data_IF_532189818832
#
_entry.id   IF_532189818832
#
_cell.length_a   1.000
_cell.length_b   1.000
_cell.length_c   1.000
_cell.angle_alpha   90.00
_cell.angle_beta   90.00
_cell.angle_gamma   90.00
#
_symmetry.space_group_name_H-M   'P 1'
#
loop_
_entity.id
_entity.type
_entity.pdbx_description
1 polymer ?
#
# COMPACT_ATOMS: atom_id res chain seq x y z
N UNK A 1 1.42 25.14 -2.50
CA UNK A 1 1.23 24.92 -4.13
C UNK A 1 0.74 23.73 -3.96
N UNK A 2 -1.00 23.40 -4.93
CA UNK A 2 -1.65 23.21 -5.89
C UNK A 2 -1.13 22.35 -6.63
N UNK A 3 -1.13 21.16 -6.54
CA UNK A 3 -0.34 20.39 -7.89
C UNK A 3 -1.43 19.95 -9.03
N UNK A 4 -1.67 20.59 -9.95
CA UNK A 4 -2.95 20.08 -11.23
C UNK A 4 -2.25 19.11 -12.03
N UNK A 5 -2.88 18.83 -12.52
CA UNK A 5 -3.48 16.68 -13.26
C UNK A 5 -2.06 17.11 -13.82
N UNK A 6 -2.64 17.94 -15.01
CA UNK A 6 -1.64 17.95 -16.51
C UNK A 6 -0.08 18.22 -15.84
N UNK A 7 0.48 18.41 -14.86
CA UNK A 7 1.85 19.06 -14.48
C UNK A 7 2.42 17.41 -13.86
N UNK A 8 1.41 16.71 -14.10
CA UNK A 8 1.79 15.27 -13.82
C UNK A 8 2.54 14.71 -14.78
N UNK A 9 3.60 13.59 -14.93
CA UNK A 9 4.69 12.88 -16.37
C UNK A 9 4.51 11.58 -15.44
N UNK A 10 3.99 10.27 -16.07
CA UNK A 10 4.30 9.15 -15.88
C UNK A 10 5.60 8.61 -15.97
N UNK A 11 6.19 8.28 -15.52
CA UNK A 11 7.45 7.82 -15.64
C UNK A 11 7.47 5.94 -15.75
N UNK A 12 6.89 5.40 -14.91
CA UNK A 12 6.75 3.93 -14.61
C UNK A 12 5.64 3.88 -13.86
N UNK A 13 4.59 2.52 -14.45
CA UNK A 13 3.91 1.95 -13.26
C UNK A 13 4.45 0.26 -13.37
N UNK A 14 3.87 0.04 -11.87
CA UNK A 14 4.04 -1.87 -11.54
C UNK A 14 2.67 -2.29 -10.75
N UNK A 15 1.82 -3.02 -11.27
CA UNK A 15 0.55 -3.57 -10.38
C UNK A 15 0.64 -4.89 -9.98
N UNK A 16 0.78 -5.01 -8.63
CA UNK A 16 0.50 -6.45 -8.15
C UNK A 16 -0.63 -6.90 -7.78
N UNK A 17 -0.86 -7.62 -7.57
CA UNK A 17 -2.09 -8.80 -6.60
C UNK A 17 -1.64 -8.91 -5.67
N UNK A 18 -3.04 -8.97 -4.34
CA UNK A 18 -2.91 -8.72 -2.92
C UNK A 18 -3.99 -9.38 -2.39
N UNK A 19 -4.33 -10.93 -2.41
CA UNK A 19 -5.49 -11.73 -2.05
C UNK A 19 -5.27 -11.77 -0.84
N UNK A 20 -5.37 -11.04 0.41
CA UNK A 20 -5.78 -11.80 1.75
C UNK A 20 -6.70 -12.83 1.95
N UNK A 21 -8.03 -12.77 1.27
CA UNK A 21 -9.12 -14.06 1.39
C UNK A 21 -8.36 -15.32 0.89
N UNK A 22 -7.15 -15.48 0.37
CA UNK A 22 -6.81 -16.24 -0.43
C UNK A 22 -4.94 -16.86 0.22
N UNK A 23 -4.86 -15.91 1.26
CA UNK A 23 -3.36 -15.71 1.53
C UNK A 23 -2.19 -15.67 0.17
N UNK A 24 -2.71 -15.26 -0.50
CA UNK A 24 -2.17 -14.83 -2.25
C UNK A 24 -1.33 -14.29 -2.62
N UNK A 25 -0.18 -13.71 -2.46
CA UNK A 25 0.49 -12.52 -3.13
C UNK A 25 0.96 -12.94 -4.60
N UNK A 26 0.40 -12.25 -5.76
CA UNK A 26 1.36 -12.24 -7.17
C UNK A 26 1.79 -11.06 -7.50
N UNK A 27 3.00 -11.17 -7.73
CA UNK A 27 4.30 -9.95 -8.32
C UNK A 27 3.74 -9.80 -9.44
N UNK A 28 4.06 -8.43 -10.08
CA UNK A 28 4.33 -8.30 -11.48
C UNK A 28 5.61 -8.99 -11.71
N UNK A 29 5.81 -9.37 -13.08
CA UNK A 29 6.96 -9.49 -13.36
C UNK A 29 7.70 -8.65 -14.92
N UNK A 30 6.69 -7.56 -15.11
CA UNK A 30 6.54 -6.14 -16.00
C UNK A 30 6.20 -5.39 -15.78
N UNK A 31 6.57 -3.79 -16.40
CA UNK A 31 5.87 -2.61 -16.21
C UNK A 31 4.31 -2.17 -16.68
N UNK A 32 4.01 -2.12 -15.99
CA UNK A 32 2.11 -1.67 -16.18
C UNK A 32 2.26 -0.92 -17.26
N UNK A 33 1.99 -0.84 -18.72
CA UNK A 33 1.56 -0.45 -19.78
C UNK A 33 0.28 0.43 -20.03
N UNK A 34 0.17 1.72 -19.31
CA UNK A 34 -1.65 2.19 -19.02
C UNK A 34 -1.85 2.41 -20.30
N UNK A 35 -2.88 2.33 -20.66
CA UNK A 35 -3.92 3.18 -21.79
C UNK A 35 -4.64 4.57 -20.96
N UNK A 36 -4.58 5.06 -22.28
CA UNK A 36 -4.88 6.45 -22.12
C UNK A 36 -6.11 7.21 -20.84
N UNK A 37 -6.97 6.24 -20.59
CA UNK A 37 -8.05 6.58 -20.13
C UNK A 37 -7.59 6.07 -18.25
N UNK A 38 -6.72 4.58 -18.57
CA UNK A 38 -6.71 5.06 -17.25
C UNK A 38 -5.26 5.46 -16.70
N UNK A 39 -4.71 6.08 -17.06
CA UNK A 39 -3.36 7.62 -17.25
C UNK A 39 -4.39 8.63 -16.77
N UNK A 40 -5.18 8.87 -17.33
CA UNK A 40 -6.20 9.97 -16.35
C UNK A 40 -6.85 9.27 -15.49
N UNK A 41 -7.35 8.67 -15.00
CA UNK A 41 -8.38 7.52 -13.75
C UNK A 41 -6.87 7.87 -12.97
N UNK A 42 -5.93 7.37 -13.20
CA UNK A 42 -4.56 7.40 -12.06
C UNK A 42 -3.91 8.95 -11.47
N UNK A 43 -3.74 9.65 -12.66
CA UNK A 43 -3.51 11.17 -12.56
C UNK A 43 -4.53 12.00 -11.48
N UNK A 44 -6.04 11.33 -12.19
CA UNK A 44 -6.90 12.10 -10.62
C UNK A 44 -6.48 11.78 -9.36
N UNK A 45 -6.16 10.48 -9.00
CA UNK A 45 -5.67 9.94 -7.98
C UNK A 45 -4.53 10.38 -7.01
N UNK A 46 -3.33 10.78 -8.00
CA UNK A 46 -2.02 11.04 -7.27
C UNK A 46 -2.94 12.40 -7.49
N UNK A 47 -3.21 13.49 -8.07
CA UNK A 47 -3.90 14.64 -7.62
C UNK A 47 -4.38 15.08 -6.20
N UNK A 48 -5.11 13.69 -5.75
CA UNK A 48 -6.17 13.79 -4.84
C UNK A 48 -5.67 13.56 -3.92
N UNK A 49 -4.17 12.68 -3.88
CA UNK A 49 -3.65 12.03 -2.63
C UNK A 49 -2.67 13.73 -2.33
N UNK A 50 -2.10 13.89 -3.42
CA UNK A 50 -0.69 15.70 -3.00
C UNK A 50 -1.35 16.62 -2.49
N UNK A 51 -3.13 16.95 -2.91
CA UNK A 51 -3.76 18.01 -2.65
C UNK A 51 -4.64 17.52 -1.44
N UNK A 52 -4.79 16.24 -0.75
CA UNK A 52 -6.03 16.18 0.31
C UNK A 52 -5.44 16.89 1.12
N UNK A 53 -6.64 17.38 2.44
CA UNK A 53 -6.81 18.43 2.98
C UNK A 53 -6.14 16.89 4.92
N UNK A 54 -6.24 16.24 4.50
CA UNK A 54 -6.26 14.57 5.13
C UNK A 54 -4.93 13.72 5.10
N UNK A 55 -3.99 14.80 4.33
CA UNK A 55 -2.46 14.29 3.77
C UNK A 55 -1.29 14.20 5.57
N UNK A 56 -1.11 12.95 5.73
CA UNK A 56 -0.32 13.12 6.64
C UNK A 56 1.18 13.12 6.22
N UNK A 57 2.20 13.95 7.33
CA UNK A 57 3.87 13.69 6.54
C UNK A 57 4.18 12.49 7.74
N UNK A 58 5.17 11.87 7.36
CA UNK A 58 6.06 10.93 7.85
C UNK A 58 7.40 11.18 7.68
N UNK A 59 8.06 10.49 8.68
CA UNK A 59 9.48 10.59 8.96
C UNK A 59 10.58 10.05 7.67
N UNK A 60 11.41 10.20 7.38
CA UNK A 60 12.15 9.63 6.40
C UNK A 60 13.44 8.75 7.00
N UNK A 61 12.94 7.52 7.35
CA UNK A 61 14.06 7.18 8.33
C UNK A 61 14.77 5.80 7.72
N UNK A 62 15.67 6.37 7.35
CA UNK A 62 17.16 5.24 6.37
C UNK A 62 17.23 4.09 7.40
N UNK A 63 17.17 3.97 8.40
CA UNK A 63 16.93 2.95 9.54
C UNK A 63 15.86 1.74 9.38
N UNK A 64 14.82 2.08 8.49
CA UNK A 64 14.10 0.64 8.04
C UNK A 64 13.86 0.52 6.92
N UNK A 65 13.18 -0.94 6.98
CA UNK A 65 13.80 -1.25 5.48
C UNK A 65 12.96 -0.79 4.15
N UNK A 66 11.60 -0.08 4.59
CA UNK A 66 11.22 0.43 3.45
C UNK A 66 11.99 1.69 3.23
N UNK A 67 12.69 2.30 3.52
CA UNK A 67 13.66 3.76 3.06
C UNK A 67 14.89 2.83 2.52
N UNK A 68 15.61 2.51 3.19
CA UNK A 68 16.77 1.24 2.54
C UNK A 68 17.07 1.04 1.38
N UNK A 69 15.28 -0.16 1.24
CA UNK A 69 15.14 -0.11 -0.07
C UNK A 69 14.83 0.75 -1.34
N UNK A 70 14.36 1.55 -1.33
CA UNK A 70 14.22 2.59 -1.97
C UNK A 70 15.41 3.53 -2.28
N UNK A 71 16.60 4.02 -0.87
CA UNK A 71 17.69 4.25 -1.38
C UNK A 71 18.91 3.88 -2.60
N UNK A 72 18.58 2.14 -2.34
CA UNK A 72 19.05 1.60 -3.26
C UNK A 72 18.31 1.44 -4.62
N UNK A 73 17.20 1.56 -4.89
CA UNK A 73 16.39 1.87 -6.38
C UNK A 73 16.79 2.78 -7.36
N UNK A 74 17.30 2.18 -8.12
CA UNK A 74 17.60 2.75 -9.78
C UNK A 74 16.34 2.76 -10.00
N UNK A 75 15.91 3.84 -10.32
CA UNK A 75 14.59 4.18 -11.11
C UNK A 75 14.19 4.13 -12.32
N UNK A 76 15.79 4.59 -12.72
CA UNK A 76 15.12 4.68 -13.94
C UNK A 76 15.84 3.23 -14.87
N UNK A 77 16.05 2.50 -13.91
CA UNK A 77 16.22 0.71 -14.60
C UNK A 77 14.70 -0.05 -14.26
N UNK A 78 14.25 -1.00 -15.32
CA UNK A 78 13.21 -1.31 -14.73
C UNK A 78 13.10 -2.46 -14.18
N UNK A 79 14.58 -2.93 -14.31
CA UNK A 79 14.51 -4.26 -13.50
C UNK A 79 14.49 -4.12 -11.96
N UNK A 80 15.59 -2.99 -11.40
CA UNK A 80 15.38 -2.22 -10.03
C UNK A 80 13.63 -1.95 -9.45
N UNK A 81 13.17 -0.91 -10.35
CA UNK A 81 11.98 -0.89 -10.16
C UNK A 81 11.33 -1.97 -9.86
N UNK A 82 10.87 -2.70 -10.83
CA UNK A 82 9.96 -4.25 -10.10
C UNK A 82 10.51 -4.88 -9.51
N UNK A 83 11.42 -5.13 -9.21
CA UNK A 83 11.95 -5.68 -7.34
C UNK A 83 11.63 -4.90 -6.85
N UNK A 84 11.94 -3.41 -6.59
CA UNK A 84 11.35 -2.69 -5.09
C UNK A 84 10.32 -2.81 -4.76
N UNK A 85 9.70 -2.48 -6.51
CA UNK A 85 8.26 -2.51 -5.91
C UNK A 85 7.53 -3.82 -5.47
N UNK A 86 7.99 -4.68 -6.25
CA UNK A 86 7.76 -6.62 -5.43
C UNK A 86 8.15 -6.70 -4.09
N UNK A 87 9.24 -5.81 -3.13
CA UNK A 87 9.58 -6.55 -2.35
C UNK A 87 8.40 -5.40 -1.20
N UNK A 88 8.28 -4.06 -1.57
CA UNK A 88 7.74 -3.53 -0.51
C UNK A 88 5.86 -4.01 -0.64
N UNK A 89 5.56 -4.57 -1.75
CA UNK A 89 4.51 -5.24 -1.94
C UNK A 89 4.25 -6.53 -0.82
N UNK A 90 5.50 -7.28 -1.16
CA UNK A 90 5.62 -8.26 0.14
C UNK A 90 5.53 -8.03 1.39
N UNK A 91 6.03 -6.92 1.86
CA UNK A 91 6.26 -6.74 3.35
C UNK A 91 4.94 -6.16 3.64
N UNK A 92 4.23 -5.43 2.26
CA UNK A 92 2.45 -4.76 2.73
C UNK A 92 1.40 -6.09 3.49
N UNK A 93 1.89 -7.24 1.95
CA UNK A 93 0.67 -7.95 2.01
C UNK A 93 1.27 -8.97 3.29
N UNK A 94 2.44 -9.06 4.08
CA UNK A 94 2.47 -9.72 5.39
C UNK A 94 1.94 -9.07 6.54
N UNK A 95 1.42 -7.70 6.01
CA UNK A 95 1.07 -6.92 7.13
C UNK A 95 -0.11 -7.26 7.36
N UNK A 96 -0.72 -7.14 6.04
CA UNK A 96 -2.24 -7.18 5.88
C UNK A 96 -2.96 -8.46 6.00
N UNK A 97 -1.87 -9.87 6.23
CA UNK A 97 -2.20 -10.92 6.88
C UNK A 97 -2.69 -10.50 8.09
N UNK A 98 -2.23 -9.87 9.31
CA UNK A 98 -2.25 -9.68 10.47
C UNK A 98 -3.55 -9.03 10.81
N UNK A 99 -4.89 -8.89 9.84
CA UNK A 99 -5.82 -8.31 10.02
C UNK A 99 -7.01 -8.60 9.18
N UNK A 100 -8.10 -8.98 9.76
CA UNK A 100 -9.43 -9.66 8.31
C UNK A 100 -10.01 -8.44 8.44
N UNK A 101 -9.71 -7.43 8.71
CA UNK A 101 -10.90 -5.77 8.21
C UNK A 101 -10.29 -5.11 6.87
N UNK A 102 -8.37 -5.58 6.58
CA UNK A 102 -7.82 -4.43 5.57
C UNK A 102 -8.22 -5.89 4.40
N UNK A 103 -8.85 -4.88 3.50
CA UNK A 103 -9.40 -5.30 2.15
C UNK A 103 -8.56 -6.00 1.14
N UNK A 104 -8.57 -7.07 0.64
CA UNK A 104 -7.77 -7.32 -1.03
C UNK A 104 -7.62 -6.28 -1.72
N UNK A 105 -6.69 -6.17 -2.74
CA UNK A 105 -6.17 -4.77 -3.15
C UNK A 105 -5.47 -5.09 -4.64
N UNK A 106 -5.78 -3.97 -5.41
CA UNK A 106 -4.48 -4.23 -6.32
C UNK A 106 -3.19 -3.33 -5.53
N UNK A 107 -1.89 -3.69 -5.72
CA UNK A 107 -1.32 -2.53 -5.23
C UNK A 107 -0.42 -1.55 -6.48
N UNK A 108 -0.69 -0.52 -7.04
CA UNK A 108 -0.40 0.22 -7.73
C UNK A 108 1.21 0.98 -7.52
N UNK A 109 2.36 0.34 -7.85
CA UNK A 109 3.42 1.53 -7.67
C UNK A 109 3.68 2.26 -9.41
N UNK A 110 4.06 3.81 -8.70
CA UNK A 110 4.29 4.67 -9.91
C UNK A 110 5.38 5.16 -9.50
N UNK A 111 6.04 5.54 -10.74
CA UNK A 111 7.36 6.61 -10.75
C UNK A 111 6.89 7.54 -11.56
N UNK A 112 6.35 8.76 -10.82
CA UNK A 112 5.80 10.13 -11.58
C UNK A 112 7.26 11.33 -11.39
N UNK A 113 6.72 12.32 -12.47
CA UNK A 113 7.81 13.69 -12.04
C UNK A 113 6.38 14.93 -12.31
N UNK A 114 6.86 15.57 -11.13
CA UNK A 114 6.24 17.34 -11.46
C UNK A 114 7.15 17.97 -10.49
N UNK A 115 6.70 19.08 -10.60
CA UNK A 115 8.00 20.15 -10.52
C UNK A 115 9.28 20.21 -10.68
N UNK A 116 9.80 19.55 -11.35
CA UNK A 116 11.34 18.99 -11.50
C UNK A 116 11.84 17.69 -10.49
N UNK A 117 10.59 17.51 -9.53
CA UNK A 117 10.93 16.45 -8.51
C UNK A 117 10.25 15.07 -9.23
N UNK A 118 11.06 14.08 -8.79
CA UNK A 118 11.07 12.54 -9.32
C UNK A 118 10.26 11.87 -7.65
N UNK A 119 9.01 11.75 -7.79
CA UNK A 119 8.00 11.07 -6.77
C UNK A 119 8.22 9.46 -6.83
N UNK A 120 8.33 8.58 -6.14
CA UNK A 120 7.67 7.04 -6.46
C UNK A 120 6.58 6.83 -5.31
N UNK A 121 5.28 6.56 -6.23
CA UNK A 121 3.62 6.24 -4.82
C UNK A 121 3.41 4.96 -4.95
N UNK A 122 2.79 4.44 -3.95
CA UNK A 122 2.25 3.64 -3.83
C UNK A 122 0.91 3.98 -3.50
N UNK A 123 -0.15 3.25 -4.72
CA UNK A 123 -1.36 3.40 -4.57
C UNK A 123 -2.69 1.85 -3.99
N UNK A 124 -2.56 1.89 -2.62
CA UNK A 124 -3.66 0.95 -2.63
C UNK A 124 -5.01 0.79 -3.41
N UNK A 125 -5.55 0.21 -4.14
CA UNK A 125 -6.76 -0.23 -5.20
C UNK A 125 -7.80 -1.13 -4.28
N UNK A 126 -8.05 -1.01 -3.31
CA UNK A 126 -8.99 -1.89 -2.23
C UNK A 126 -10.39 -2.17 -2.89
N UNK A 127 -10.37 -3.41 -3.41
CA UNK A 127 -11.69 -3.62 -4.28
C UNK A 127 -12.87 -3.49 -3.50
N UNK A 128 -13.90 -2.96 -4.51
CA UNK A 128 -14.98 -2.55 -4.58
C UNK A 128 -16.12 -3.82 -4.80
N UNK A 129 -17.46 -4.17 -4.10
CA UNK A 129 -18.59 -4.48 -5.34
C UNK A 129 -19.39 -3.76 -5.95
N UNK A 130 -19.78 -4.50 -6.95
CA UNK A 130 -20.70 -3.70 -7.86
C UNK A 130 -21.24 -4.47 -8.50
N UNK A 131 -22.64 -4.32 -8.84
CA UNK A 131 -23.43 -5.17 -9.78
C UNK A 131 -23.98 -4.60 -11.03
N UNK A 132 -23.63 -5.68 -11.71
CA UNK A 132 -24.03 -5.30 -13.66
C UNK A 132 -24.85 -6.32 -13.82
N UNK A 133 -26.01 -6.05 -14.65
CA UNK A 133 -26.79 -6.70 -15.10
C UNK A 133 -26.46 -7.53 -16.48
N UNK A 134 -26.92 -8.36 -16.58
CA UNK A 134 -26.52 -9.12 -17.94
C UNK A 134 -27.85 -8.98 -18.97
N UNK A 135 -27.38 -8.56 -20.35
CA UNK A 135 -28.45 -8.56 -21.33
C UNK A 135 -28.60 -9.71 -21.41
N UNK A 136 -29.64 -10.40 -22.37
CA UNK A 136 -30.44 -11.66 -23.44
C UNK A 136 -30.32 -11.35 -24.34
N UNK A 137 -30.31 -11.52 -25.89
CA UNK A 137 -31.51 -11.30 -26.94
C UNK A 137 -32.23 -12.40 -27.01
N UNK A 138 -33.95 -12.17 -26.80
CA UNK A 138 -35.01 -12.64 -27.08
C UNK A 138 -35.34 -11.63 -27.68
N UNK A 139 -36.19 -12.36 -28.82
CA UNK A 139 -36.94 -11.94 -30.01
C UNK A 139 -36.01 -10.61 -30.72
N UNK A 140 -35.21 -10.58 -31.00
CA UNK A 140 -34.18 -9.27 -31.58
C UNK A 140 -34.50 -8.35 -30.29
N UNK A 141 -34.82 -8.45 -29.17
CA UNK A 141 -35.12 -7.09 -28.09
C UNK A 141 -33.91 -7.33 -26.69
N UNK A 142 -33.17 -6.80 -26.41
CA UNK A 142 -32.38 -6.86 -25.23
C UNK A 142 -33.13 -6.89 -23.61
N UNK A 143 -33.05 -7.90 -23.68
CA UNK A 143 -33.63 -8.53 -22.17
C UNK A 143 -32.70 -8.70 -20.76
N UNK A 144 -32.93 -7.58 -19.84
CA UNK A 144 -32.07 -8.31 -18.53
C UNK A 144 -32.11 -9.52 -17.74
N UNK A 145 -31.19 -10.91 -18.28
CA UNK A 145 -31.46 -11.70 -17.95
C UNK A 145 -31.24 -11.93 -16.22
N UNK A 146 -30.46 -11.61 -15.68
CA UNK A 146 -29.88 -11.73 -14.64
C UNK A 146 -28.77 -10.26 -13.84
N UNK A 147 -28.32 -10.42 -12.58
CA UNK A 147 -27.80 -9.02 -12.06
C UNK A 147 -26.42 -10.02 -11.53
N UNK A 148 -25.76 -9.61 -11.85
CA UNK A 148 -24.31 -10.72 -11.14
C UNK A 148 -23.57 -9.66 -10.42
N UNK A 149 -22.76 -10.07 -9.29
CA UNK A 149 -21.54 -9.50 -8.46
C UNK A 149 -20.04 -8.99 -9.18
N UNK A 150 -19.56 -8.37 -8.90
CA UNK A 150 -18.54 -8.38 -9.46
C UNK A 150 -17.42 -7.32 -8.78
N UNK A 151 -16.31 -7.98 -8.39
CA UNK A 151 -15.32 -6.75 -7.76
C UNK A 151 -14.51 -6.01 -8.86
N UNK A 152 -14.67 -4.69 -8.27
CA UNK A 152 -13.62 -3.74 -9.53
C UNK A 152 -12.63 -3.16 -8.38
N UNK A 153 -11.92 -2.51 -9.79
CA UNK A 153 -11.06 -1.54 -8.74
C UNK A 153 -11.68 -0.21 -8.78
N UNK A 154 -11.22 0.91 -7.94
CA UNK A 154 -11.79 1.87 -7.17
C UNK A 154 -11.32 3.02 -8.25
N UNK A 155 -11.01 3.49 -9.14
CA UNK A 155 -9.72 4.07 -10.06
C UNK A 155 -11.17 5.60 -10.63
N UNK A 156 -12.28 5.05 -10.42
CA UNK A 156 -13.50 6.56 -10.50
C UNK A 156 -14.34 7.33 -9.09
N UNK A 157 -13.26 6.66 -7.82
CA UNK A 157 -13.91 6.95 -6.67
C UNK A 157 -11.87 7.75 -6.05
N UNK A 158 -12.03 8.60 -5.10
CA UNK A 158 -11.43 8.82 -4.00
C UNK A 158 -10.93 7.92 -3.92
N UNK A 159 -9.37 7.23 -3.90
CA UNK A 159 -8.66 6.65 -3.22
C UNK A 159 -8.30 6.68 -1.19
N UNK A 160 -8.39 5.59 -0.45
CA UNK A 160 -8.54 6.08 0.79
C UNK A 160 -7.11 5.53 1.42
N UNK A 161 -6.22 4.60 0.66
CA UNK A 161 -5.03 4.34 1.20
C UNK A 161 -3.74 4.51 0.45
N UNK A 162 -2.69 5.42 0.44
CA UNK A 162 -1.49 5.28 -0.69
C UNK A 162 -0.47 5.95 0.27
N UNK A 163 0.76 6.23 -0.66
CA UNK A 163 2.07 6.44 0.39
C UNK A 163 2.52 7.71 -1.63
N UNK A 164 3.16 8.39 -0.83
CA UNK A 164 3.65 9.30 -1.93
C UNK A 164 5.46 9.76 -1.30
N UNK A 165 6.72 9.45 -1.76
CA UNK A 165 7.86 9.43 -1.28
C UNK A 165 8.27 10.16 -2.43
N UNK A 166 8.90 11.38 -2.33
CA UNK A 166 9.41 12.41 -2.55
C UNK A 166 11.14 12.17 -2.80
N UNK A 167 11.69 11.70 -3.51
CA UNK A 167 12.92 10.90 -3.94
C UNK A 167 13.74 11.78 -3.77
N UNK A 168 13.51 13.03 -4.23
CA UNK A 168 14.48 14.47 -4.14
C UNK A 168 14.93 14.91 -2.80
N UNK A 169 13.25 15.13 -2.39
CA UNK A 169 13.98 16.03 -0.61
C UNK A 169 13.78 14.64 0.23
N UNK A 170 13.55 13.78 -0.16
CA UNK A 170 13.60 12.31 1.11
C UNK A 170 12.54 12.87 1.97
N UNK A 171 11.25 12.92 1.40
CA UNK A 171 9.79 13.34 2.15
C UNK A 171 8.57 12.45 1.93
N UNK A 172 8.15 12.00 2.98
CA UNK A 172 6.86 11.26 2.81
C UNK A 172 5.31 11.76 2.85
N UNK A 173 4.71 11.68 2.01
CA UNK A 173 3.40 12.01 2.36
C UNK A 173 1.97 10.88 2.51
N UNK A 174 1.39 10.45 3.23
CA UNK A 174 0.70 9.42 2.64
C UNK A 174 -1.18 9.80 3.92
N UNK A 175 -1.58 9.06 3.00
CA UNK A 175 -3.49 8.73 3.40
C UNK A 175 -3.32 7.09 3.93
N UNK A 176 -4.13 7.30 5.44
CA UNK A 176 -3.82 5.77 5.64
C UNK A 176 -5.31 5.82 6.49
N UNK A 177 -5.84 4.78 6.62
CA UNK A 177 -7.14 4.22 7.67
C UNK A 177 -6.42 2.98 8.64
N UNK A 178 -7.15 3.43 10.02
CA UNK A 178 -7.12 2.61 11.32
C UNK A 178 -7.27 1.34 11.15
N UNK A 179 -7.19 0.27 10.87
CA UNK A 179 -7.70 -1.11 11.15
C UNK A 179 -7.57 -1.69 12.35
N UNK A 180 -8.33 -3.07 12.51
CA UNK A 180 -8.03 -3.53 14.10
C UNK A 180 -7.43 -4.96 13.33
N UNK A 181 -5.90 -5.17 14.10
CA UNK A 181 -4.93 -6.11 13.76
C UNK A 181 -6.26 -7.21 14.70
N UNK A 182 -5.33 -8.40 14.20
CA UNK A 182 -5.69 -9.61 15.20
C UNK A 182 -5.01 -9.78 16.56
N UNK A 183 -4.41 -8.38 16.79
CA UNK A 183 -4.16 -8.97 18.09
C UNK A 183 -5.23 -7.87 18.99
N UNK A 184 -6.61 -6.87 18.40
CA UNK A 184 -7.27 -6.53 18.82
C UNK A 184 -7.03 -4.97 18.68
N UNK A 185 -5.49 -4.24 18.61
CA UNK A 185 -5.36 -2.62 18.45
C UNK A 185 -5.57 -2.45 16.89
N UNK A 186 -6.40 -1.57 17.43
CA UNK A 186 -6.78 -0.42 15.65
C UNK A 186 -5.70 0.52 15.49
N UNK A 187 -4.95 0.09 14.43
CA UNK A 187 -3.71 0.91 13.71
C UNK A 187 -3.40 1.65 13.15
N UNK A 188 -2.38 2.74 12.48
CA UNK A 188 -2.33 3.14 11.58
C UNK A 188 -1.24 2.44 11.03
N UNK A 189 -1.68 1.20 9.80
CA UNK A 189 -0.30 -0.12 9.90
C UNK A 189 0.35 0.43 8.73
N UNK A 190 0.26 1.13 7.82
CA UNK A 190 1.25 2.03 7.50
C UNK A 190 2.07 2.93 7.98
N UNK A 191 1.31 3.61 8.55
CA UNK A 191 2.70 4.84 9.72
C UNK A 191 2.95 3.60 10.28
N UNK A 192 2.68 2.66 11.10
CA UNK A 192 3.08 1.95 12.12
C UNK A 192 3.91 1.18 12.27
N UNK A 193 3.57 -0.03 11.26
CA UNK A 193 3.71 -1.07 10.96
C UNK A 193 5.13 -1.22 9.69
N UNK A 194 4.31 -0.64 8.63
CA UNK A 194 4.68 -0.43 7.03
C UNK A 194 6.37 0.57 7.38
N UNK A 195 5.72 1.90 7.22
CA UNK A 195 6.86 2.77 7.50
C UNK A 195 7.48 2.47 8.77
N UNK A 196 7.11 2.09 9.97
CA UNK A 196 7.53 2.20 11.53
C UNK A 196 8.29 3.76 11.83
N UNK A 197 7.75 4.74 10.91
CA UNK A 197 7.60 5.74 11.07
C UNK A 197 6.82 6.47 12.50
N UNK A 198 7.18 6.65 13.12
CA UNK A 198 6.11 6.80 14.50
C UNK A 198 6.30 8.65 14.85
N UNK A 199 5.33 9.10 13.81
CA UNK A 199 5.27 10.72 13.89
C UNK A 199 4.66 10.80 15.86
N UNK A 200 5.55 11.19 16.40
CA UNK A 200 5.12 11.76 17.66
C UNK A 200 3.99 10.98 18.87
N UNK A 201 4.74 10.03 19.78
CA UNK A 201 4.57 9.23 21.30
C UNK A 201 5.86 8.07 21.15
N UNK A 202 6.59 8.86 21.58
CA UNK A 202 7.59 7.23 21.81
C UNK A 202 7.78 6.40 23.30
N UNK A 203 7.30 6.51 24.07
CA UNK A 203 7.07 6.21 25.08
C UNK A 203 6.17 4.75 25.24
N UNK A 204 4.84 4.93 24.38
CA UNK A 204 3.62 3.62 24.98
C UNK A 204 3.81 2.60 23.63
N UNK A 205 3.89 2.95 22.27
CA UNK A 205 4.07 2.29 21.40
C UNK A 205 5.21 1.36 21.14
N UNK A 206 6.65 1.81 21.42
CA UNK A 206 7.76 1.53 21.29
C UNK A 206 7.71 -0.14 22.08
N UNK A 207 6.74 -0.04 23.14
CA UNK A 207 6.78 -1.08 23.66
C UNK A 207 5.96 -2.51 23.26
N UNK A 208 4.41 -1.50 22.40
CA UNK A 208 3.38 -2.29 22.24
C UNK A 208 4.10 -2.89 20.76
N UNK A 209 5.27 -2.46 20.16
CA UNK A 209 5.95 -3.07 18.93
C UNK A 209 6.93 -4.07 18.99
N UNK A 210 7.45 -3.86 20.22
CA UNK A 210 8.41 -4.93 20.75
C UNK A 210 7.61 -6.28 21.42
N UNK A 211 6.42 -5.90 21.90
CA UNK A 211 6.02 -7.25 22.43
C UNK A 211 5.20 -7.79 21.21
N UNK A 212 4.85 -7.36 20.35
CA UNK A 212 3.95 -8.26 19.43
C UNK A 212 5.19 -8.93 18.16
N UNK A 213 6.42 -8.53 18.33
CA UNK A 213 7.44 -9.11 17.86
C UNK A 213 7.56 -10.20 18.21
N UNK A 214 8.02 -10.05 19.32
CA UNK A 214 8.28 -11.55 20.61
C UNK A 214 7.10 -12.49 20.33
N UNK A 215 5.69 -11.94 20.82
CA UNK A 215 4.18 -13.11 20.05
C UNK A 215 4.44 -13.60 19.07
N UNK A 216 5.15 -12.86 17.67
CA UNK A 216 5.12 -13.16 16.50
C UNK A 216 6.39 -14.62 16.49
N UNK A 217 7.38 -14.07 16.95
CA UNK A 217 8.66 -15.06 16.84
C UNK A 217 8.31 -15.84 18.15
N UNK A 218 7.55 -16.24 19.19
CA UNK A 218 7.31 -17.20 19.90
C UNK A 218 6.17 -18.21 19.14
N UNK A 219 5.16 -18.19 18.41
CA UNK A 219 4.58 -18.44 17.04
C UNK A 219 5.06 -19.35 15.71
N UNK A 220 6.20 -18.42 15.40
CA UNK A 220 7.14 -19.38 14.66
C UNK A 220 8.09 -20.14 15.00
N UNK A 221 8.66 -19.79 16.55
CA UNK A 221 9.94 -20.56 16.44
C UNK A 221 9.56 -20.53 17.83
N UNK A 222 8.89 -21.40 18.89
CA UNK A 222 8.40 -21.61 20.20
C UNK A 222 9.61 -21.82 21.32
N UNK A 223 10.75 -22.39 20.70
CA UNK A 223 12.00 -23.05 21.44
C UNK A 223 13.09 -21.09 21.23
N UNK A 224 13.07 -20.64 20.51
CA UNK A 224 14.17 -19.80 20.90
C UNK A 224 13.12 -18.30 21.73
N UNK A 225 12.19 -18.08 21.63
CA UNK A 225 10.75 -17.47 22.20
C UNK A 225 11.21 -17.45 23.80
N UNK A 226 11.55 -18.25 24.02
CA UNK A 226 11.44 -18.64 25.43
C UNK A 226 12.84 -18.05 26.22
N UNK A 227 13.98 -18.26 25.37
CA UNK A 227 15.11 -17.68 26.01
C UNK A 227 15.08 -15.66 25.75
N UNK A 228 14.25 -15.31 24.50
CA UNK A 228 14.27 -14.15 24.83
C UNK A 228 13.47 -13.72 25.91
N UNK A 229 12.20 -14.31 26.45
CA UNK A 229 11.38 -13.90 27.70
C UNK A 229 12.59 -13.83 28.85
N UNK A 230 12.95 -14.80 28.96
CA UNK A 230 14.32 -14.88 30.40
C UNK A 230 14.89 -13.82 30.26
N UNK A 231 15.51 -13.29 28.95
CA UNK A 231 16.94 -12.06 28.89
C UNK A 231 15.72 -11.03 29.48
N UNK A 232 14.05 -10.81 29.04
CA UNK A 232 13.59 -9.66 29.85
C UNK A 232 13.45 -9.61 30.98
N UNK A 233 13.06 -10.83 32.07
CA UNK A 233 12.72 -10.59 32.86
C UNK A 233 14.06 -10.42 34.14
N UNK A 234 15.16 -10.52 33.45
CA UNK A 234 16.98 -9.61 34.11
C UNK A 234 16.84 -8.57 33.66
N UNK A 235 16.36 -7.69 32.88
CA UNK A 235 16.36 -6.28 32.72
C UNK A 235 15.53 -5.64 33.37
N UNK A 236 14.87 -5.85 34.09
CA UNK A 236 13.33 -5.47 34.80
C UNK A 236 13.94 -5.08 36.43
#
# INVERSE_FOLDING_TARGET
MIILSDDIIFRKAVIHLLNVELGKFAPAQDLFMMQPDVIELVRKQVCYLLNSDELKAADWNTKEPVFQKLEQMNEKDDKSFIQTSAYLADRLFDIMCDSVEIPSADLLYLSFQTNQEIYYALIKLNYQNSFMHELMKYDNEEIISNIRHKKILPLGKRISEGIIFNLSLQKVMLKEKKYEMLNGDKIYYLTERFLRSIAQTEAKRKYQILSSTIKIINKKYPEDGLEHQMVQKLLL
#
